data_IF_502269370333
#
_entry.id   IF_502269370333
#
_cell.length_a   1.000
_cell.length_b   1.000
_cell.length_c   1.000
_cell.angle_alpha   90.00
_cell.angle_beta   90.00
_cell.angle_gamma   90.00
#
_symmetry.space_group_name_H-M   'P 1'
#
loop_
_entity.id
_entity.type
_entity.pdbx_description
1 polymer ?
#
# COMPACT_ATOMS: atom_id res chain seq x y z
N UNK A 1 24.64 -48.45 56.68
CA UNK A 1 25.62 -46.71 56.68
C UNK A 1 25.55 -46.47 54.96
N UNK A 2 24.42 -46.08 54.53
CA UNK A 2 24.26 -45.72 52.77
C UNK A 2 24.58 -44.00 53.00
N UNK A 3 25.42 -43.74 52.25
CA UNK A 3 25.61 -41.87 52.00
C UNK A 3 24.58 -41.65 50.17
N UNK A 4 23.63 -40.56 51.11
CA UNK A 4 22.81 -39.64 50.23
C UNK A 4 23.67 -39.61 49.26
N UNK A 5 23.60 -39.94 47.66
CA UNK A 5 23.78 -39.00 47.04
C UNK A 5 22.82 -37.88 46.59
N UNK A 6 23.51 -36.47 46.66
CA UNK A 6 22.82 -35.15 46.34
C UNK A 6 22.74 -35.15 44.77
N UNK A 7 21.84 -35.12 43.82
CA UNK A 7 21.99 -34.65 42.40
C UNK A 7 21.72 -33.34 42.78
N UNK A 8 22.63 -32.65 42.44
CA UNK A 8 22.34 -31.07 41.49
C UNK A 8 21.74 -30.68 39.92
N UNK A 9 20.63 -30.13 40.06
CA UNK A 9 20.04 -30.17 39.14
C UNK A 9 20.73 -28.67 38.52
N UNK A 10 21.26 -28.93 37.78
CA UNK A 10 21.78 -26.90 37.31
C UNK A 10 20.78 -26.81 35.96
N UNK A 11 19.70 -26.02 36.48
CA UNK A 11 19.02 -25.34 35.11
C UNK A 11 19.94 -24.15 34.73
N UNK A 12 19.79 -24.79 32.90
CA UNK A 12 20.13 -23.84 32.08
C UNK A 12 18.82 -22.11 32.01
N UNK A 13 19.68 -21.70 32.32
CA UNK A 13 18.74 -20.60 31.71
C UNK A 13 18.90 -20.36 29.97
N UNK A 14 18.38 -20.64 28.78
CA UNK A 14 18.40 -20.38 27.64
C UNK A 14 17.78 -18.84 27.59
N UNK A 15 19.07 -18.03 27.39
CA UNK A 15 18.25 -16.23 27.10
C UNK A 15 18.12 -16.73 25.52
N UNK A 16 17.01 -16.67 25.22
CA UNK A 16 17.00 -16.11 24.00
C UNK A 16 16.90 -14.77 23.79
N UNK A 17 18.29 -14.65 22.93
CA UNK A 17 19.03 -13.47 22.35
C UNK A 17 17.75 -12.75 20.87
N UNK A 18 17.17 -12.46 21.21
CA UNK A 18 16.03 -11.27 20.59
C UNK A 18 17.12 -10.54 19.40
N UNK A 19 17.51 -11.26 18.82
CA UNK A 19 18.43 -10.74 17.34
C UNK A 19 17.81 -9.31 17.43
N UNK A 20 18.42 -8.10 17.48
CA UNK A 20 18.43 -6.91 17.08
C UNK A 20 17.77 -7.16 15.53
N UNK A 21 16.93 -7.03 14.88
CA UNK A 21 16.28 -7.20 13.48
C UNK A 21 17.19 -5.62 12.83
N UNK A 22 17.70 -6.21 11.93
CA UNK A 22 19.05 -5.08 11.21
C UNK A 22 17.80 -3.91 10.98
N UNK A 23 18.33 -2.33 10.96
CA UNK A 23 17.46 -1.61 10.05
C UNK A 23 17.17 -1.36 8.80
N UNK A 24 15.89 -1.18 8.60
CA UNK A 24 15.63 -1.15 7.28
C UNK A 24 15.60 -0.07 6.40
N UNK A 25 16.38 0.13 5.65
CA UNK A 25 16.15 1.27 5.17
C UNK A 25 14.61 1.32 4.02
N UNK A 26 14.27 2.61 4.59
CA UNK A 26 12.77 3.09 4.28
C UNK A 26 12.38 4.00 3.74
N UNK A 27 12.10 4.41 2.54
CA UNK A 27 11.66 5.57 1.95
C UNK A 27 10.59 6.06 2.33
N UNK A 28 10.75 7.37 3.29
CA UNK A 28 9.48 7.88 3.75
C UNK A 28 8.70 8.22 2.80
N UNK A 29 8.58 9.02 1.90
CA UNK A 29 7.86 9.82 0.69
C UNK A 29 8.08 8.80 -0.41
N UNK A 30 6.57 8.09 -0.72
CA UNK A 30 5.99 7.07 -1.82
C UNK A 30 5.33 7.96 -3.08
N UNK A 31 4.83 7.59 -3.91
CA UNK A 31 4.14 8.23 -5.04
C UNK A 31 3.11 6.88 -5.78
N UNK A 32 1.92 7.11 -5.74
CA UNK A 32 1.27 6.60 -6.54
C UNK A 32 0.58 6.93 -8.38
N UNK A 33 1.42 6.09 -9.22
CA UNK A 33 1.90 6.39 -10.21
C UNK A 33 0.26 5.78 -10.91
N UNK A 34 -0.86 6.55 -10.63
CA UNK A 34 -2.58 6.17 -11.31
C UNK A 34 -2.18 5.92 -12.57
N UNK A 35 -3.09 5.32 -13.34
CA UNK A 35 -3.73 5.45 -14.64
C UNK A 35 -3.72 4.16 -15.02
N UNK A 36 -3.23 2.53 -14.70
CA UNK A 36 -3.58 1.71 -14.88
C UNK A 36 -5.06 0.94 -14.74
N UNK A 37 -5.54 2.26 -14.15
CA UNK A 37 -6.65 1.22 -13.20
C UNK A 37 -7.74 2.04 -14.25
N UNK A 38 -7.48 3.35 -14.70
CA UNK A 38 -8.46 3.80 -15.11
C UNK A 38 -9.37 3.45 -16.19
N UNK A 39 -10.58 3.68 -16.70
CA UNK A 39 -11.36 3.15 -17.50
C UNK A 39 -12.12 1.61 -17.38
N UNK A 40 -12.68 2.01 -15.88
CA UNK A 40 -12.69 0.35 -15.62
C UNK A 40 -14.47 -0.16 -15.80
N UNK A 41 -14.79 1.04 -16.79
CA UNK A 41 -16.15 0.87 -17.31
C UNK A 41 -15.84 0.55 -18.60
N UNK A 42 -14.48 0.41 -19.31
CA UNK A 42 -14.19 -0.31 -20.47
C UNK A 42 -13.43 -1.19 -20.48
N UNK A 43 -14.09 -2.39 -19.99
CA UNK A 43 -12.91 -3.70 -19.98
C UNK A 43 -13.21 -4.75 -21.00
N UNK A 44 -11.92 -4.80 -22.02
CA UNK A 44 -10.39 -4.37 -21.33
C UNK A 44 -10.32 -3.82 -20.81
N UNK A 45 -10.51 -2.66 -22.35
CA UNK A 45 -10.00 -1.32 -22.47
C UNK A 45 -8.67 -1.59 -23.55
N UNK A 46 -8.33 -0.27 -23.77
CA UNK A 46 -7.20 -0.32 -24.78
C UNK A 46 -6.04 0.67 -24.28
N UNK A 47 -4.74 0.51 -23.94
CA UNK A 47 -3.92 0.68 -23.37
C UNK A 47 -3.62 1.98 -24.42
N UNK A 48 -3.23 2.89 -23.45
CA UNK A 48 -3.22 4.30 -24.05
C UNK A 48 -3.97 5.30 -24.51
N UNK A 49 -5.27 4.54 -24.45
CA UNK A 49 -6.76 5.17 -24.47
C UNK A 49 -7.21 5.20 -23.73
N UNK A 50 -7.83 4.23 -22.92
CA UNK A 50 -8.58 3.50 -21.97
C UNK A 50 -8.21 3.78 -20.50
N UNK A 51 -6.74 3.21 -20.52
CA UNK A 51 -5.80 3.80 -19.15
C UNK A 51 -4.07 3.48 -19.97
N UNK A 52 -3.47 3.63 -18.97
CA UNK A 52 -2.21 4.36 -19.58
C UNK A 52 -1.16 3.69 -18.16
N UNK A 53 -0.28 2.85 -18.46
CA UNK A 53 0.91 2.44 -17.46
C UNK A 53 2.29 3.55 -17.37
N UNK A 54 2.78 3.49 -16.19
CA UNK A 54 4.06 4.58 -15.74
C UNK A 54 5.23 4.07 -17.58
N UNK A 55 5.30 5.47 -17.57
CA UNK A 55 6.05 5.13 -18.68
C UNK A 55 7.78 5.08 -18.27
N UNK A 56 8.81 5.01 -19.44
CA UNK A 56 10.21 5.41 -18.44
C UNK A 56 10.67 7.34 -17.98
N UNK A 57 10.01 7.75 -18.98
CA UNK A 57 10.03 9.16 -18.72
C UNK A 57 10.00 9.17 -17.46
N UNK A 58 8.64 9.04 -17.24
CA UNK A 58 7.54 9.42 -15.63
C UNK A 58 8.48 8.66 -14.44
N UNK A 59 8.96 7.36 -15.02
CA UNK A 59 10.02 6.84 -13.83
C UNK A 59 11.26 7.72 -13.56
N UNK A 60 11.94 8.00 -14.71
CA UNK A 60 13.18 8.75 -14.60
C UNK A 60 13.15 10.25 -13.77
N UNK A 61 11.61 10.94 -13.89
CA UNK A 61 11.30 12.12 -13.76
C UNK A 61 10.87 11.81 -12.07
N UNK A 62 11.00 10.95 -11.85
CA UNK A 62 9.95 10.63 -9.98
C UNK A 62 11.63 10.04 -9.49
N UNK A 63 12.36 9.33 -10.33
CA UNK A 63 13.69 9.01 -9.81
C UNK A 63 14.46 10.35 -9.58
N UNK A 64 14.82 10.70 -10.39
CA UNK A 64 15.40 12.45 -10.24
C UNK A 64 15.13 13.24 -9.04
N UNK A 65 13.57 13.05 -8.58
CA UNK A 65 12.81 13.48 -7.40
C UNK A 65 13.64 12.81 -6.56
N UNK A 66 14.01 12.08 -6.40
CA UNK A 66 14.57 11.15 -5.34
C UNK A 66 13.22 10.14 -4.71
N UNK A 67 12.21 9.94 -5.70
CA UNK A 67 11.41 8.98 -4.87
C UNK A 67 11.94 7.41 -5.74
N UNK A 68 12.01 6.25 -5.33
CA UNK A 68 12.43 5.30 -5.38
C UNK A 68 11.57 4.12 -4.67
N UNK A 69 9.99 4.26 -4.40
CA UNK A 69 9.25 3.70 -4.14
C UNK A 69 7.74 4.18 -5.25
N UNK A 70 6.97 3.21 -5.69
CA UNK A 70 5.65 3.74 -6.32
C UNK A 70 4.86 2.39 -5.97
N UNK A 71 3.79 3.32 -5.64
CA UNK A 71 2.72 1.80 -5.75
C UNK A 71 1.97 2.46 -7.22
N UNK A 72 1.33 1.14 -8.00
CA UNK A 72 0.34 0.95 -9.14
C UNK A 72 -0.37 0.39 -9.40
N UNK A 73 -1.89 1.26 -9.34
CA UNK A 73 -2.94 0.42 -9.14
C UNK A 73 -2.98 -0.41 -10.87
N UNK A 74 -3.67 -1.40 -10.69
CA UNK A 74 -4.41 -2.43 -11.60
C UNK A 74 -5.31 -3.27 -11.19
N UNK A 75 -6.39 -3.54 -12.23
CA UNK A 75 -7.57 -3.92 -12.14
C UNK A 75 -7.37 -5.47 -12.16
N UNK A 76 -8.13 -6.12 -11.43
CA UNK A 76 -8.14 -7.88 -11.84
C UNK A 76 -8.88 -7.85 -12.65
N UNK A 77 -10.31 -7.53 -13.76
CA UNK A 77 -10.51 -7.86 -14.73
C UNK A 77 -9.66 -7.86 -15.94
N UNK A 78 -8.57 -6.85 -16.16
CA UNK A 78 -7.75 -7.04 -17.07
C UNK A 78 -6.74 -7.24 -17.08
N UNK A 79 -5.89 -7.98 -15.53
CA UNK A 79 -5.56 -9.05 -15.36
C UNK A 79 -5.78 -10.66 -15.63
N UNK A 80 -7.00 -10.85 -15.41
CA UNK A 80 -7.69 -11.82 -15.28
C UNK A 80 -9.07 -11.98 -15.80
N UNK A 81 -9.61 -11.58 -17.38
CA UNK A 81 -10.91 -11.16 -18.45
C UNK A 81 -11.54 -12.51 -17.45
N UNK A 82 -11.47 -13.20 -16.99
CA UNK A 82 -11.99 -14.50 -16.56
C UNK A 82 -11.50 -15.59 -15.45
N UNK A 83 -12.40 -15.41 -14.39
CA UNK A 83 -12.02 -16.30 -13.46
C UNK A 83 -11.46 -17.60 -13.46
N UNK A 84 -10.97 -17.50 -12.99
CA UNK A 84 -9.85 -18.67 -13.08
C UNK A 84 -8.16 -19.24 -14.12
N UNK A 85 -8.82 -18.36 -15.17
CA UNK A 85 -8.09 -18.09 -16.23
C UNK A 85 -6.50 -18.02 -16.25
N UNK A 86 -5.57 -18.32 -17.33
CA UNK A 86 -4.31 -17.59 -16.94
C UNK A 86 -4.42 -16.15 -17.35
N UNK A 87 -3.28 -15.23 -16.32
CA UNK A 87 -3.03 -13.98 -16.90
C UNK A 87 -3.27 -13.88 -18.35
N UNK A 88 -3.84 -12.52 -18.28
CA UNK A 88 -4.12 -11.89 -19.73
C UNK A 88 -2.79 -11.38 -19.99
N UNK A 89 -1.86 -11.92 -21.16
CA UNK A 89 -0.49 -12.11 -21.87
C UNK A 89 -0.46 -10.17 -21.91
N UNK A 90 -0.95 -10.03 -22.41
CA UNK A 90 -1.02 -8.29 -23.14
C UNK A 90 -0.60 -7.31 -21.85
N UNK A 91 -1.84 -7.47 -20.89
CA UNK A 91 -1.56 -6.52 -19.62
C UNK A 91 -0.52 -6.82 -18.94
N UNK A 92 -0.46 -8.58 -18.55
CA UNK A 92 0.79 -8.77 -17.87
C UNK A 92 1.93 -8.48 -18.05
N UNK A 93 2.76 -8.65 -19.24
CA UNK A 93 3.70 -7.61 -19.85
C UNK A 93 3.63 -6.31 -19.95
N UNK A 94 2.90 -5.46 -19.75
CA UNK A 94 2.76 -3.49 -19.43
C UNK A 94 3.12 -4.29 -18.29
N UNK A 95 2.97 -4.67 -17.16
CA UNK A 95 3.15 -4.74 -15.44
C UNK A 95 4.52 -5.00 -15.45
N UNK A 96 5.40 -6.35 -16.56
CA UNK A 96 6.17 -6.74 -16.81
C UNK A 96 7.84 -5.70 -16.99
N UNK A 97 6.79 -4.79 -17.86
CA UNK A 97 7.48 -3.73 -18.41
C UNK A 97 8.06 -2.58 -17.51
N UNK A 98 6.83 -2.42 -16.55
CA UNK A 98 6.46 -0.96 -15.80
C UNK A 98 8.06 -1.69 -14.58
N UNK A 99 7.95 -3.09 -13.93
CA UNK A 99 9.02 -3.41 -12.89
C UNK A 99 10.57 -3.73 -13.71
N UNK A 100 10.54 -3.65 -14.72
CA UNK A 100 11.88 -4.15 -15.80
C UNK A 100 12.04 -2.31 -15.46
N UNK A 101 11.52 -1.41 -16.13
CA UNK A 101 11.96 0.15 -16.00
C UNK A 101 12.37 0.49 -14.29
N UNK A 102 11.33 -0.08 -13.44
CA UNK A 102 11.68 0.80 -12.10
C UNK A 102 12.79 0.03 -11.90
N UNK A 103 13.07 -1.15 -11.92
CA UNK A 103 14.53 -2.11 -11.26
C UNK A 103 15.74 -1.37 -12.18
N UNK A 104 15.94 -0.79 -13.18
CA UNK A 104 16.79 -0.42 -14.34
C UNK A 104 17.22 1.05 -13.43
N UNK A 105 16.38 1.80 -12.50
CA UNK A 105 16.70 3.00 -12.36
C UNK A 105 16.79 2.95 -11.02
N UNK A 106 17.15 1.57 -10.20
CA UNK A 106 17.40 0.92 -8.82
C UNK A 106 15.59 1.86 -8.00
N UNK A 107 14.67 1.52 -8.44
CA UNK A 107 13.28 1.43 -8.08
C UNK A 107 12.38 0.72 -7.93
N UNK A 108 11.97 0.65 -7.19
CA UNK A 108 10.22 -0.71 -6.95
C UNK A 108 8.86 -0.06 -6.77
N UNK A 109 8.24 -1.89 -7.55
CA UNK A 109 6.59 -0.95 -7.62
C UNK A 109 6.09 -2.21 -6.12
N UNK A 110 4.93 -1.30 -5.44
CA UNK A 110 3.79 -2.11 -5.00
C UNK A 110 2.53 -2.04 -5.93
N UNK A 111 2.64 -3.37 -6.40
CA UNK A 111 1.97 -3.77 -7.54
C UNK A 111 0.30 -3.71 -6.21
N UNK A 112 -0.85 -2.49 -6.65
CA UNK A 112 -1.92 -3.07 -6.23
C UNK A 112 -3.04 -3.54 -7.09
N UNK A 113 -3.46 -4.10 -6.28
CA UNK A 113 -5.11 -4.61 -6.76
C UNK A 113 -6.53 -4.08 -6.67
N UNK A 114 -6.71 -3.01 -7.57
CA UNK A 114 -7.27 -1.34 -7.18
C UNK A 114 -8.97 -1.87 -7.82
N UNK A 115 -9.57 -2.86 -6.58
CA UNK A 115 -10.90 -3.77 -7.03
C UNK A 115 -11.82 -2.97 -5.66
N UNK A 116 -11.96 -2.68 -4.78
CA UNK A 116 -12.56 -2.73 -3.64
C UNK A 116 -13.35 -3.79 -3.33
N UNK A 117 -12.56 -4.74 -3.00
CA UNK A 117 -13.41 -5.96 -2.82
C UNK A 117 -14.33 -6.73 -3.80
N UNK A 118 -14.16 -6.45 -5.35
CA UNK A 118 -14.86 -6.72 -6.26
C UNK A 118 -14.33 -7.23 -7.59
N UNK A 119 -15.18 -7.95 -8.89
CA UNK A 119 -14.94 -8.10 -9.82
C UNK A 119 -15.84 -8.48 -10.38
N UNK A 120 -15.38 -7.77 -11.13
CA UNK A 120 -16.97 -6.80 -12.44
C UNK A 120 -18.52 -6.21 -11.24
N UNK A 121 -18.20 -5.74 -10.47
CA UNK A 121 -19.02 -5.33 -9.24
C UNK A 121 -20.02 -6.36 -8.76
N UNK A 122 -19.11 -8.00 -8.74
CA UNK A 122 -19.50 -8.77 -7.50
C UNK A 122 -18.33 -8.88 -6.71
N UNK A 123 -19.42 -9.25 -5.66
CA UNK A 123 -18.38 -9.39 -3.90
C UNK A 123 -17.33 -10.53 -4.23
N UNK A 124 -16.07 -10.94 -3.96
CA UNK A 124 -15.33 -11.79 -3.36
C UNK A 124 -16.00 -12.14 -2.06
N UNK A 125 -16.18 -13.22 -2.12
CA UNK A 125 -16.78 -14.66 -1.41
C UNK A 125 -18.24 -14.86 -1.38
N UNK A 126 -18.98 -14.40 -2.37
CA UNK A 126 -20.15 -14.89 -3.04
C UNK A 126 -19.67 -15.77 -3.70
N UNK A 127 -21.08 -16.91 -4.22
CA UNK A 127 -20.75 -17.71 -5.68
C UNK A 127 -20.63 -17.14 -6.61
N UNK A 128 -21.08 -16.19 -7.17
CA UNK A 128 -20.26 -15.60 -8.46
C UNK A 128 -18.42 -15.36 -8.29
N UNK A 129 -18.11 -15.03 -7.44
CA UNK A 129 -16.71 -14.77 -7.10
C UNK A 129 -16.36 -14.82 -5.85
N UNK A 130 -15.89 -16.50 -5.67
CA UNK A 130 -15.42 -17.22 -4.33
C UNK A 130 -13.78 -16.62 -3.90
N UNK A 131 -13.81 -17.04 -3.11
CA UNK A 131 -11.97 -16.90 -2.63
C UNK A 131 -11.17 -17.49 -3.64
N UNK A 132 -11.44 -18.83 -3.98
CA UNK A 132 -10.91 -19.68 -4.53
C UNK A 132 -10.66 -18.78 -5.97
N UNK A 133 -11.15 -18.11 -6.46
CA UNK A 133 -10.97 -17.50 -7.53
C UNK A 133 -10.07 -16.19 -7.37
N UNK A 134 -10.29 -15.62 -6.43
CA UNK A 134 -9.37 -14.16 -5.45
C UNK A 134 -8.07 -15.11 -5.23
N UNK A 135 -7.99 -16.02 -4.62
CA UNK A 135 -6.67 -16.57 -4.37
C UNK A 135 -5.99 -17.29 -5.50
N UNK A 136 -6.91 -17.46 -6.72
CA UNK A 136 -6.31 -18.05 -7.98
C UNK A 136 -5.26 -16.94 -9.03
N UNK A 137 -6.00 -15.40 -9.00
CA UNK A 137 -5.52 -14.30 -9.29
C UNK A 137 -4.02 -14.25 -8.44
N UNK A 138 -4.40 -14.37 -6.93
CA UNK A 138 -2.77 -14.15 -6.05
C UNK A 138 -1.46 -14.97 -6.67
N UNK A 139 -2.07 -16.10 -6.62
CA UNK A 139 -1.02 -16.99 -6.98
C UNK A 139 -0.01 -17.04 -8.53
N UNK A 140 -0.81 -16.50 -9.26
CA UNK A 140 -0.26 -16.32 -10.15
C UNK A 140 0.52 -15.37 -10.23
N UNK A 141 -0.25 -14.06 -9.70
CA UNK A 141 0.66 -12.84 -9.64
C UNK A 141 1.71 -13.26 -9.14
N UNK A 142 2.10 -13.90 -7.75
CA UNK A 142 3.52 -14.01 -7.41
C UNK A 142 4.17 -15.26 -8.06
N UNK A 143 3.88 -16.68 -8.74
CA UNK A 143 4.24 -17.03 -10.04
C UNK A 143 4.76 -16.32 -10.96
N UNK A 144 4.29 -15.30 -11.29
CA UNK A 144 5.19 -14.31 -12.82
C UNK A 144 5.79 -13.56 -11.84
N UNK A 145 5.93 -12.81 -10.52
CA UNK A 145 6.52 -11.90 -10.75
C UNK A 145 7.54 -12.16 -8.97
N UNK A 146 7.33 -13.30 -8.56
CA UNK A 146 8.69 -13.67 -7.57
C UNK A 146 9.62 -13.59 -7.77
N UNK A 147 10.47 -12.83 -6.87
CA UNK A 147 12.19 -12.51 -6.92
C UNK A 147 12.64 -11.54 -8.30
N UNK A 148 11.49 -11.31 -8.89
CA UNK A 148 11.22 -9.86 -10.11
C UNK A 148 12.37 -8.22 -8.88
N UNK A 149 13.50 -8.09 -9.19
CA UNK A 149 13.88 -6.79 -8.61
C UNK A 149 13.41 -5.68 -8.82
N UNK A 150 12.45 -5.53 -9.34
CA UNK A 150 11.24 -4.37 -9.92
C UNK A 150 10.18 -4.06 -8.89
N UNK A 151 9.72 -5.41 -8.40
CA UNK A 151 8.63 -5.83 -6.97
C UNK A 151 8.89 -5.35 -5.84
N UNK A 152 8.57 -4.39 -5.35
CA UNK A 152 8.69 -3.76 -4.03
C UNK A 152 7.38 -5.41 -3.28
N UNK A 153 6.24 -5.30 -3.76
CA UNK A 153 5.85 -6.12 -3.20
C UNK A 153 4.33 -6.17 -3.64
N UNK A 154 3.07 -6.75 -2.91
CA UNK A 154 1.86 -7.00 -3.38
C UNK A 154 0.70 -6.23 -2.23
N UNK A 155 -0.20 -5.31 -2.71
CA UNK A 155 -0.92 -4.69 -2.34
C UNK A 155 -2.35 -5.55 -2.39
N UNK A 156 -2.77 -6.15 -1.76
CA UNK A 156 -3.35 -7.32 -2.34
C UNK A 156 -4.89 -6.79 -2.74
N UNK A 157 -5.63 -5.79 -2.11
CA UNK A 157 -6.89 -5.07 -2.57
C UNK A 157 -6.96 -3.73 -1.55
N UNK A 158 -6.90 -2.72 -2.65
CA UNK A 158 -7.51 -1.27 -2.41
C UNK A 158 -8.73 -1.50 -1.93
N UNK A 159 -8.48 -0.78 -0.81
CA UNK A 159 -10.09 -0.15 -0.09
C UNK A 159 -11.34 -1.02 -0.08
N UNK A 160 -11.08 -2.39 1.02
CA UNK A 160 -12.00 -3.16 1.30
C UNK A 160 -13.17 -2.13 1.92
N UNK A 161 -14.20 -2.29 1.61
CA UNK A 161 -15.71 -1.77 1.74
C UNK A 161 -17.14 -2.10 1.95
N UNK A 162 -17.73 -1.49 2.39
CA UNK A 162 -19.10 -1.67 2.36
C UNK A 162 -19.84 -3.28 2.54
N UNK A 163 -20.34 -4.14 1.97
CA UNK A 163 -21.17 -5.39 1.94
C UNK A 163 -19.73 -6.79 1.84
N UNK A 164 -18.40 -5.57 1.22
CA UNK A 164 -17.17 -6.84 1.95
C UNK A 164 -16.33 -6.79 2.90
N UNK A 165 -16.56 -5.67 3.63
CA UNK A 165 -16.00 -5.80 5.00
C UNK A 165 -16.15 -7.19 5.89
N UNK A 166 -17.70 -7.62 5.98
CA UNK A 166 -17.94 -9.04 6.22
C UNK A 166 -16.65 -9.99 5.93
N UNK A 167 -16.42 -9.72 4.50
CA UNK A 167 -15.57 -11.09 3.93
C UNK A 167 -14.14 -10.67 4.35
N UNK A 168 -13.78 -9.87 4.31
CA UNK A 168 -12.22 -9.14 4.38
C UNK A 168 -11.14 -9.93 4.35
N UNK A 169 -11.19 -10.32 6.08
CA UNK A 169 -10.57 -11.33 6.68
C UNK A 169 -10.25 -12.83 5.97
N UNK A 170 -11.08 -13.42 5.85
CA UNK A 170 -10.78 -14.39 5.07
C UNK A 170 -10.56 -14.16 3.72
N UNK A 171 -10.85 -13.29 2.82
CA UNK A 171 -10.38 -12.69 1.41
C UNK A 171 -8.67 -12.77 1.68
N UNK A 172 -8.53 -12.00 3.02
CA UNK A 172 -7.34 -11.68 2.70
C UNK A 172 -6.06 -12.48 2.97
N UNK A 173 -6.55 -13.57 4.05
CA UNK A 173 -6.06 -15.10 4.36
C UNK A 173 -6.29 -15.77 3.44
N UNK A 174 -6.54 -15.87 2.78
CA UNK A 174 -6.98 -16.53 1.11
C UNK A 174 -5.65 -15.82 0.08
N UNK A 175 -5.94 -14.28 0.20
CA UNK A 175 -5.14 -14.18 -0.79
C UNK A 175 -2.84 -14.05 0.17
N UNK A 176 -2.92 -14.13 1.22
CA UNK A 176 -1.72 -14.74 2.09
C UNK A 176 -1.34 -15.62 1.74
N UNK A 177 -2.28 -16.63 1.86
CA UNK A 177 -2.09 -18.49 1.59
C UNK A 177 -1.16 -18.76 -0.08
N UNK A 178 -2.16 -18.03 -0.79
CA UNK A 178 -1.70 -18.33 -2.00
C UNK A 178 -0.39 -17.41 -2.69
N UNK A 179 -0.31 -16.63 -2.42
CA UNK A 179 0.46 -15.77 -2.26
C UNK A 179 2.10 -16.38 -1.98
N UNK A 180 1.83 -16.55 -0.59
CA UNK A 180 3.19 -17.71 -0.01
C UNK A 180 3.35 -18.98 -0.29
N UNK A 181 2.25 -19.76 -1.48
CA UNK A 181 3.13 -20.74 -2.18
C UNK A 181 4.27 -20.65 -3.02
N UNK A 182 4.33 -19.48 -3.75
CA UNK A 182 5.32 -19.15 -4.87
C UNK A 182 6.55 -17.77 -4.73
N UNK A 183 5.90 -16.91 -3.31
CA UNK A 183 6.90 -15.95 -3.20
C UNK A 183 6.57 -15.96 -1.43
N UNK A 184 7.92 -16.34 -1.32
CA UNK A 184 7.95 -16.00 0.30
C UNK A 184 9.02 -15.33 0.88
N UNK A 185 9.42 -14.06 0.17
CA UNK A 185 10.14 -12.65 0.53
C UNK A 185 9.30 -11.90 0.43
N UNK A 186 8.56 -11.22 -0.39
CA UNK A 186 8.51 -9.83 -0.71
C UNK A 186 7.13 -9.74 0.32
N UNK A 187 7.07 -8.22 0.71
CA UNK A 187 6.12 -7.76 1.32
C UNK A 187 4.59 -8.29 1.15
N UNK A 188 3.58 -8.14 2.06
CA UNK A 188 2.24 -8.23 1.35
C UNK A 188 1.78 -7.12 2.25
N UNK A 189 1.23 -5.83 1.23
CA UNK A 189 0.02 -4.67 1.82
C UNK A 189 -0.67 -5.55 2.27
N UNK A 190 -1.53 -5.19 3.30
CA UNK A 190 -3.18 -5.72 4.16
C UNK A 190 -3.95 -4.33 4.23
N UNK A 191 -4.29 -3.72 3.29
CA UNK A 191 -5.64 -2.97 3.34
C UNK A 191 -6.67 -2.86 4.50
N UNK A 192 -7.33 -2.24 5.37
CA UNK A 192 -8.49 -2.11 6.39
C UNK A 192 -9.81 -2.18 5.95
N UNK A 193 -10.76 -2.35 6.49
CA UNK A 193 -11.89 -2.45 6.11
C UNK A 193 -12.51 -0.83 5.92
N UNK A 194 -13.43 -0.59 5.71
CA UNK A 194 -14.33 1.03 5.70
C UNK A 194 -13.56 1.73 4.96
N UNK A 195 -12.90 1.58 3.32
CA UNK A 195 -11.83 2.42 2.69
C UNK A 195 -10.79 2.21 4.00
N UNK A 196 -10.08 1.45 4.59
CA UNK A 196 -8.86 1.34 5.26
C UNK A 196 -8.33 2.49 5.84
N UNK A 197 -9.74 3.27 6.41
CA UNK A 197 -8.91 4.50 6.93
C UNK A 197 -8.39 4.46 8.26
N UNK A 198 -7.49 5.20 8.07
CA UNK A 198 -6.62 5.68 9.15
C UNK A 198 -6.99 5.48 11.04
N UNK A 199 -7.71 6.61 11.04
CA UNK A 199 -8.73 7.03 11.77
C UNK A 199 -9.71 5.90 13.02
N UNK A 200 -9.92 5.20 11.65
CA UNK A 200 -11.51 4.31 12.97
C UNK A 200 -10.80 3.04 12.75
N UNK A 201 -9.36 2.86 11.87
CA UNK A 201 -8.29 1.14 12.15
C UNK A 201 -8.98 0.24 13.15
N UNK A 202 -8.39 0.80 14.51
CA UNK A 202 -8.91 0.18 15.91
C UNK A 202 -10.01 -0.67 15.81
N UNK A 203 -11.03 0.38 15.36
CA UNK A 203 -12.59 -0.33 15.49
C UNK A 203 -13.01 -1.23 15.14
N UNK A 204 -12.07 -1.37 13.65
CA UNK A 204 -12.84 -1.63 12.84
C UNK A 204 -12.24 -3.19 12.09
N UNK A 205 -10.81 -2.98 12.06
CA UNK A 205 -9.91 -3.93 11.64
C UNK A 205 -8.92 -4.77 12.90
N UNK A 206 -9.48 -5.35 14.14
CA UNK A 206 -9.00 -6.04 15.20
C UNK A 206 -8.72 -7.61 14.78
N UNK A 207 -9.88 -7.88 13.65
CA UNK A 207 -9.58 -9.17 13.47
C UNK A 207 -8.67 -9.70 12.19
N UNK A 208 -7.96 -8.36 11.91
CA UNK A 208 -6.63 -8.93 10.54
C UNK A 208 -5.69 -8.98 11.37
N UNK A 209 -5.18 -9.16 12.94
CA UNK A 209 -4.45 -9.84 13.59
C UNK A 209 -4.44 -11.12 14.15
N UNK A 210 -5.73 -11.26 13.56
CA UNK A 210 -5.33 -13.16 13.28
C UNK A 210 -5.09 -13.88 11.66
N UNK A 211 -4.82 -13.12 11.00
CA UNK A 211 -4.01 -13.41 9.52
C UNK A 211 -2.98 -14.07 10.16
N UNK A 212 -2.30 -14.51 9.41
CA UNK A 212 -1.09 -15.95 9.58
C UNK A 212 0.12 -15.42 7.96
N UNK A 213 1.14 -14.98 8.12
CA UNK A 213 2.16 -15.37 7.30
C UNK A 213 2.90 -16.15 7.37
N UNK A 214 3.45 -17.00 7.03
CA UNK A 214 4.78 -18.00 7.39
C UNK A 214 5.85 -17.19 7.03
N UNK A 215 6.38 -16.21 6.49
CA UNK A 215 7.33 -15.52 6.03
C UNK A 215 6.88 -14.35 7.13
N UNK A 216 5.93 -13.94 7.97
CA UNK A 216 6.28 -13.07 8.94
C UNK A 216 6.49 -11.34 8.16
N UNK A 217 6.16 -11.00 6.91
CA UNK A 217 6.37 -9.80 6.14
C UNK A 217 4.66 -9.64 6.04
N UNK A 218 3.89 -9.24 6.82
CA UNK A 218 3.00 -8.25 6.39
C UNK A 218 3.06 -6.98 6.75
N UNK A 219 2.69 -5.87 5.74
CA UNK A 219 2.47 -4.41 6.40
C UNK A 219 1.17 -4.26 6.36
N UNK A 220 0.82 -3.50 7.13
CA UNK A 220 -0.88 -2.69 7.18
C UNK A 220 -1.08 -1.86 6.88
N UNK A 221 -1.75 -1.76 5.43
CA UNK A 221 -1.87 0.01 4.79
C UNK A 221 -3.00 0.50 5.33
N UNK A 222 -3.22 1.69 5.82
CA UNK A 222 -4.11 2.40 5.51
C UNK A 222 -4.29 3.65 4.97
N UNK A 223 -5.57 4.41 4.41
CA UNK A 223 -5.50 5.60 3.82
C UNK A 223 -5.63 6.61 5.00
N UNK A 224 -5.66 7.98 4.27
CA UNK A 224 -5.61 8.83 5.30
C UNK A 224 -6.20 10.18 4.65
N UNK A 225 -7.25 10.86 4.73
CA UNK A 225 -7.53 12.49 3.83
C UNK A 225 -7.40 12.88 5.38
N UNK A 226 -7.88 14.55 4.73
CA UNK A 226 -8.00 15.69 5.98
C UNK A 226 -8.75 16.81 5.54
N UNK A 227 -9.59 15.65 4.24
CA UNK A 227 -11.04 16.81 4.32
C UNK A 227 -11.80 16.77 5.30
N UNK A 228 -13.52 17.32 5.30
CA UNK A 228 -13.88 17.19 6.48
C UNK A 228 -14.78 15.85 6.88
N UNK A 229 -14.89 15.18 5.62
CA UNK A 229 -15.50 13.76 5.84
C UNK A 229 -14.64 12.64 5.48
N UNK A 230 -13.23 13.28 5.36
CA UNK A 230 -12.10 12.33 5.17
C UNK A 230 -12.09 11.46 3.81
N UNK A 231 -13.09 11.86 2.77
CA UNK A 231 -13.20 11.05 1.60
C UNK A 231 -12.10 11.13 0.62
N UNK A 232 -11.33 12.15 0.69
CA UNK A 232 -9.80 13.08 -0.28
C UNK A 232 -10.58 13.62 -1.76
N UNK A 233 -11.95 14.34 -1.52
CA UNK A 233 -12.50 14.76 -2.47
C UNK A 233 -12.63 16.10 -2.56
N UNK A 234 -11.96 16.71 -1.44
CA UNK A 234 -11.72 18.61 -1.01
C UNK A 234 -12.93 19.13 -1.61
N UNK A 235 -14.08 19.03 -1.25
CA UNK A 235 -14.77 19.77 -1.52
C UNK A 235 -15.27 20.96 -1.55
N UNK A 236 -14.59 21.70 -0.02
CA UNK A 236 -14.26 22.81 -0.07
C UNK A 236 -13.06 23.30 0.91
N UNK A 237 -12.51 24.42 0.71
CA UNK A 237 -11.30 25.25 1.06
C UNK A 237 -11.05 24.80 2.91
N UNK A 238 -10.26 24.87 3.49
CA UNK A 238 -9.79 25.01 5.20
C UNK A 238 -10.34 25.78 5.70
N UNK A 239 -11.67 25.99 6.69
CA UNK A 239 -12.16 27.19 7.33
C UNK A 239 -11.15 27.81 8.01
N UNK A 240 -11.90 28.88 8.89
CA UNK A 240 -10.91 29.72 9.54
C UNK A 240 -10.40 28.95 10.91
N UNK A 241 -10.76 28.08 11.10
CA UNK A 241 -10.79 27.44 12.66
C UNK A 241 -10.04 25.86 11.84
N UNK A 242 -10.01 26.36 10.66
CA UNK A 242 -9.15 24.47 10.27
C UNK A 242 -7.72 24.03 11.26
N UNK A 243 -7.59 22.79 11.79
CA UNK A 243 -7.08 22.09 12.34
C UNK A 243 -5.92 21.67 12.06
N UNK A 244 -4.70 22.58 12.05
CA UNK A 244 -3.25 21.61 10.89
C UNK A 244 -2.77 20.45 11.92
N UNK A 245 -3.21 20.10 13.03
CA UNK A 245 -3.06 18.80 13.67
C UNK A 245 -4.11 17.63 13.16
N UNK A 246 -4.79 18.10 12.15
CA UNK A 246 -6.11 17.17 11.67
C UNK A 246 -5.31 15.67 11.11
N UNK A 247 -4.31 16.04 10.30
CA UNK A 247 -3.34 15.14 9.50
C UNK A 247 -3.06 14.13 10.80
N UNK A 248 -1.97 14.24 11.90
CA UNK A 248 -1.01 13.47 12.77
C UNK A 248 -2.43 13.30 13.94
N UNK A 249 -3.82 14.04 14.31
CA UNK A 249 -4.76 13.15 14.69
C UNK A 249 -5.50 12.01 14.72
N UNK A 250 -5.59 12.02 12.71
CA UNK A 250 -6.40 11.07 12.19
C UNK A 250 -5.52 9.89 11.97
N UNK A 251 -4.10 10.19 11.88
CA UNK A 251 -2.87 8.95 11.92
C UNK A 251 -2.76 8.33 13.12
N UNK A 252 -2.84 8.97 14.47
CA UNK A 252 -2.75 8.39 15.51
C UNK A 252 -3.53 7.08 15.97
N UNK A 253 -4.81 6.91 15.86
CA UNK A 253 -5.25 5.68 16.16
C UNK A 253 -4.50 4.68 15.69
N UNK A 254 -4.07 4.62 14.43
CA UNK A 254 -3.48 3.51 13.04
C UNK A 254 -2.08 3.32 13.76
N UNK A 255 -0.91 4.29 13.70
CA UNK A 255 0.33 4.08 14.34
C UNK A 255 0.34 3.54 16.11
N UNK A 256 -0.70 3.93 16.95
CA UNK A 256 -0.52 3.09 17.91
C UNK A 256 -1.16 1.87 18.30
N UNK A 257 -2.02 1.94 17.30
CA UNK A 257 -2.60 0.20 17.11
C UNK A 257 -1.28 -0.79 16.48
N UNK A 258 -0.39 -0.10 15.43
CA UNK A 258 0.75 -0.96 14.71
C UNK A 258 1.63 -1.03 16.07
N UNK A 259 2.02 0.18 16.77
CA UNK A 259 2.74 -0.32 17.93
C UNK A 259 2.18 -0.97 18.96
N UNK A 260 0.95 -0.63 19.58
CA UNK A 260 0.79 -1.63 19.85
C UNK A 260 0.72 -3.33 20.13
N UNK A 261 0.98 -3.40 18.90
CA UNK A 261 0.56 -4.66 18.29
C UNK A 261 1.90 -5.40 17.93
N UNK A 262 2.98 -4.32 17.49
CA UNK A 262 4.18 -5.00 17.21
C UNK A 262 4.23 -5.38 15.46
N UNK A 263 3.37 -4.07 14.64
CA UNK A 263 3.31 -4.25 13.52
C UNK A 263 3.71 -3.28 12.60
N UNK A 264 4.04 -3.58 11.27
CA UNK A 264 4.57 -2.69 10.53
C UNK A 264 3.78 -2.37 9.61
N UNK A 265 3.43 -0.79 9.56
CA UNK A 265 2.59 -0.05 8.84
C UNK A 265 2.86 0.77 7.75
N UNK A 266 2.08 1.59 7.09
CA UNK A 266 2.55 2.25 5.63
C UNK A 266 1.02 3.03 5.66
N UNK A 267 0.73 4.06 5.01
CA UNK A 267 -0.27 5.01 4.95
C UNK A 267 -0.19 4.59 3.30
N UNK A 268 -1.22 4.04 2.54
CA UNK A 268 -1.08 4.04 1.04
C UNK A 268 -1.71 4.78 0.12
N UNK A 269 -2.54 5.44 0.81
CA UNK A 269 -3.00 6.86 -0.04
C UNK A 269 -2.96 8.07 1.09
N UNK A 270 -2.43 9.44 0.94
CA UNK A 270 -2.99 10.24 1.25
C UNK A 270 -2.99 11.58 0.22
N UNK A 271 -3.50 12.48 0.27
CA UNK A 271 -3.52 13.77 -0.92
C UNK A 271 -4.36 15.22 -0.23
N UNK A 272 -3.96 16.11 -0.76
CA UNK A 272 -4.08 16.84 -0.25
C UNK A 272 -4.16 18.22 -1.43
N UNK A 273 -5.68 19.19 -2.22
CA UNK A 273 -5.47 20.14 -2.53
C UNK A 273 -3.58 20.91 -2.28
N UNK A 274 -3.39 21.82 -3.05
CA UNK A 274 -2.34 22.68 -3.85
C UNK A 274 -2.46 24.20 -3.67
N UNK A 275 -4.52 24.45 -3.60
CA UNK A 275 -4.86 25.58 -3.03
C UNK A 275 -4.96 27.02 -2.37
N UNK A 276 -4.66 26.19 -0.98
CA UNK A 276 -4.71 26.95 0.31
C UNK A 276 -3.30 26.18 0.99
N UNK A 277 -1.78 27.38 1.30
CA UNK A 277 -1.27 26.98 2.07
C UNK A 277 -1.22 25.92 3.08
N UNK A 278 -2.63 26.00 3.71
CA UNK A 278 -2.65 25.40 5.34
C UNK A 278 -3.05 24.11 5.33
N UNK A 279 -3.61 23.31 3.88
CA UNK A 279 -3.21 21.89 3.68
C UNK A 279 -1.32 21.78 3.75
N UNK A 280 -0.88 22.27 2.96
CA UNK A 280 0.80 21.80 3.44
C UNK A 280 1.45 21.83 4.22
N UNK A 281 0.85 22.98 5.12
CA UNK A 281 1.05 23.13 6.89
C UNK A 281 0.64 21.69 7.58
N UNK A 282 0.10 21.05 7.16
CA UNK A 282 -1.05 19.80 7.99
C UNK A 282 -0.33 18.76 7.47
N UNK A 283 -0.14 18.58 6.05
CA UNK A 283 0.61 17.66 5.91
C UNK A 283 2.59 17.54 6.26
N UNK A 284 2.60 19.15 6.27
CA UNK A 284 3.97 18.90 6.43
C UNK A 284 4.03 18.47 8.43
N UNK A 285 3.49 18.32 8.65
CA UNK A 285 2.76 18.52 10.48
C UNK A 285 3.05 16.37 10.57
N UNK A 286 1.81 16.20 9.32
CA UNK A 286 1.43 14.57 9.60
C UNK A 286 3.00 14.04 8.95
N UNK A 287 3.80 14.09 7.83
CA UNK A 287 5.05 13.40 7.32
C UNK A 287 6.05 13.59 8.52
N UNK A 288 6.18 14.70 9.52
CA UNK A 288 7.23 14.52 10.33
C UNK A 288 6.83 13.77 11.80
N UNK A 289 5.59 13.32 12.12
CA UNK A 289 4.45 12.83 12.95
C UNK A 289 5.10 11.05 12.26
N UNK A 290 4.91 10.40 10.95
CA UNK A 290 4.91 9.81 10.19
C UNK A 290 6.40 9.17 10.08
N UNK A 291 7.12 9.91 9.99
CA UNK A 291 8.56 9.75 9.92
C UNK A 291 9.55 9.43 11.39
N UNK A 292 8.91 10.12 12.64
CA UNK A 292 9.53 10.00 13.75
C UNK A 292 8.70 8.21 14.40
N UNK A 293 7.78 7.83 13.81
CA UNK A 293 7.31 6.47 13.80
C UNK A 293 7.24 5.34 12.89
N UNK A 294 8.54 5.62 11.83
CA UNK A 294 8.72 4.91 10.59
C UNK A 294 7.55 4.39 10.07
N UNK A 295 6.66 5.00 9.67
CA UNK A 295 5.17 4.68 8.87
C UNK A 295 5.49 5.87 7.52
N UNK A 296 6.19 4.86 6.43
CA UNK A 296 5.93 5.68 5.20
C UNK A 296 4.21 5.91 4.82
N UNK A 297 4.67 6.76 4.02
CA UNK A 297 3.47 7.29 3.22
C UNK A 297 3.67 6.99 1.51
N UNK A 298 2.78 6.97 0.71
CA UNK A 298 2.30 6.92 -0.62
C UNK A 298 1.49 7.84 -0.92
N UNK A 299 1.80 8.75 -1.65
CA UNK A 299 0.78 10.26 -1.91
C UNK A 299 0.01 9.71 -3.00
N UNK A 300 -1.58 10.49 -2.88
CA UNK A 300 -2.07 10.50 -3.89
C UNK A 300 -2.72 11.65 -4.83
N UNK A 301 -2.14 12.30 -5.92
CA UNK A 301 -1.61 10.67 -6.90
C UNK A 301 -0.65 11.34 -7.94
N UNK A 302 0.20 11.08 -8.63
CA UNK A 302 0.46 11.54 -10.36
C UNK A 302 0.01 10.37 -10.60
N UNK A 303 0.25 11.21 -12.19
CA UNK A 303 -0.25 10.16 -13.55
C UNK A 303 -0.49 11.05 -14.54
N UNK A 304 -0.36 10.60 -15.57
CA UNK A 304 -0.56 11.75 -16.55
C UNK A 304 -2.12 12.24 -17.15
N UNK A 305 -3.04 11.45 -16.85
CA UNK A 305 -4.42 11.82 -16.95
C UNK A 305 -5.41 12.53 -16.74
N UNK A 306 -4.77 12.85 -15.20
CA UNK A 306 -5.56 13.43 -14.17
C UNK A 306 -5.93 14.77 -14.56
N UNK A 307 -5.50 15.84 -15.63
CA UNK A 307 -5.86 16.45 -16.21
C UNK A 307 -5.63 18.03 -14.82
N UNK A 308 -6.55 17.96 -14.38
CA UNK A 308 -6.72 19.40 -13.39
C UNK A 308 -7.64 18.64 -11.76
N UNK A 309 -7.27 17.87 -11.64
CA UNK A 309 -7.39 16.99 -10.28
C UNK A 309 -6.29 17.37 -9.33
N UNK A 310 -7.12 18.36 -8.71
CA UNK A 310 -6.87 19.07 -7.56
C UNK A 310 -5.62 18.58 -6.43
N UNK A 311 -5.94 16.92 -6.57
CA UNK A 311 -4.45 16.34 -5.40
C UNK A 311 -3.12 16.21 -6.27
N UNK A 312 -3.51 16.76 -8.16
CA UNK A 312 -2.62 15.91 -8.74
C UNK A 312 -0.71 16.37 -8.59
N UNK A 313 -0.12 15.80 -8.68
CA UNK A 313 1.11 16.12 -8.39
C UNK A 313 2.28 15.97 -9.62
N UNK A 314 1.16 15.83 -10.28
CA UNK A 314 2.05 14.61 -11.81
C UNK A 314 3.18 16.19 -12.51
N UNK A 315 4.16 16.16 -12.54
CA UNK A 315 5.05 16.85 -12.76
C UNK A 315 4.95 17.83 -14.16
N UNK A 316 5.16 18.97 -14.20
CA UNK A 316 4.70 20.16 -15.45
C UNK A 316 5.71 20.76 -14.96
N UNK A 317 5.84 20.94 -16.93
CA UNK A 317 7.00 21.79 -17.21
C UNK A 317 7.22 23.12 -16.72
N UNK A 318 8.31 23.74 -15.98
CA UNK A 318 8.47 24.88 -15.34
C UNK A 318 7.58 25.04 -13.85
N UNK A 319 6.75 23.98 -13.69
CA UNK A 319 6.02 24.36 -12.48
C UNK A 319 6.09 23.12 -11.01
N UNK A 320 6.46 23.93 -10.24
CA UNK A 320 6.54 23.07 -9.10
C UNK A 320 5.31 22.73 -8.20
N UNK A 321 4.83 21.87 -7.79
CA UNK A 321 3.11 22.40 -7.06
C UNK A 321 3.65 22.34 -6.04
N UNK A 322 2.57 23.16 -5.07
CA UNK A 322 2.89 23.08 -3.79
C UNK A 322 3.25 21.85 -3.11
N UNK A 323 2.14 20.75 -3.12
CA UNK A 323 2.59 19.79 -2.25
C UNK A 323 3.97 19.11 -2.26
N UNK A 324 4.37 19.33 -3.95
CA UNK A 324 5.35 18.61 -3.72
C UNK A 324 7.07 19.59 -3.27
N UNK A 325 6.49 21.12 -2.68
CA UNK A 325 7.87 21.51 -2.12
C UNK A 325 7.63 21.19 -0.69
N UNK A 326 6.73 20.39 -0.13
CA UNK A 326 6.65 19.79 1.52
C UNK A 326 7.00 18.47 1.14
N UNK A 327 6.46 17.47 0.52
CA UNK A 327 6.75 16.14 0.09
C UNK A 327 8.58 15.83 -0.19
N UNK A 328 9.21 16.55 -0.97
CA UNK A 328 10.47 16.97 -1.18
C UNK A 328 11.54 16.71 -0.02
N UNK A 329 10.94 17.59 1.11
CA UNK A 329 11.58 17.18 2.29
C UNK A 329 11.93 16.16 3.23
N UNK A 330 10.85 15.21 2.72
CA UNK A 330 10.83 13.97 3.12
C UNK A 330 10.95 12.47 2.00
N UNK A 331 11.68 12.75 1.31
CA UNK A 331 12.04 11.54 0.33
C UNK A 331 13.20 10.93 0.74
N UNK A 332 14.11 11.21 1.71
CA UNK A 332 15.25 10.91 1.79
C UNK A 332 14.54 9.25 2.43
N UNK A 333 15.34 8.21 2.02
CA UNK A 333 15.30 6.84 3.13
C UNK A 333 15.56 7.01 4.63
N UNK A 334 14.92 6.58 5.73
CA UNK A 334 15.75 6.57 6.72
C UNK A 334 15.45 4.81 7.28
N UNK A 335 16.56 4.61 8.00
CA UNK A 335 16.71 3.29 9.03
C UNK A 335 15.73 3.25 9.61
N UNK A 336 14.58 2.33 9.55
CA UNK A 336 13.66 2.17 10.65
C UNK A 336 13.71 0.76 10.75
N UNK A 337 13.44 0.36 12.42
CA UNK A 337 13.82 -0.89 13.54
C UNK A 337 13.05 -2.25 12.87
#
# INVERSE_FOLDING_TARGET
MNPLKALCFAASLLLSGQGAQAATPTPMVQVNLSGAEFGGDKLPGKANYDYVFPSATALSTWKSKGVTVIRVPVLWERLQPTLNSPLDTTHAKEIDQVLKLAAARGMSVILDVHNYGKYHGNIIGSSSVPYTAYGNLMWRMADRWKGNAGLNGYDIMNEPNGDFDANWQTAAQTAITQLRRYDKVKPIYVEGKSWSGARQWPDVNGSLLLLRDPSNNLIFSAHLYIDSDASGTYPVPPGDDFDLDIGVKRATPFVEWLARNNRRGHIGEFGIPGDDPRWGQAMDRLLTYLKAHCVPLTYWAAGPWWGTYKLSIEPQVGVVSPQWTVLSKYVQTQNCP
#
